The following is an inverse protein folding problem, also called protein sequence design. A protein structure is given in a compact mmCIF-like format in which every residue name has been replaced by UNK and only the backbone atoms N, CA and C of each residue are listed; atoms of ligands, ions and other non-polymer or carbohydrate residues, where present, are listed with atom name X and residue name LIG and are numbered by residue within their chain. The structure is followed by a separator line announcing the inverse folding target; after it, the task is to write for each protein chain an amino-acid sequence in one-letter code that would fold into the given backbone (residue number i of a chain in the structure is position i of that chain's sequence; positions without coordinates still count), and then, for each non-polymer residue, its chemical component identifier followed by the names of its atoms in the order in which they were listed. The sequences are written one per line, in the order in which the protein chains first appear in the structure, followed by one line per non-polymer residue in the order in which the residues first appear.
data_IF_104787853724
#
_entry.id   IF_104787853724
#
_cell.length_a   1.000
_cell.length_b   1.000
_cell.length_c   1.000
_cell.angle_alpha   90.00
_cell.angle_beta   90.00
_cell.angle_gamma   90.00
#
_symmetry.space_group_name_H-M   'P 1'
#
loop_
_entity.id
_entity.type
_entity.pdbx_description
1 polymer ?
#
# COMPACT_ATOMS: atom_id res chain seq x y z
N UNK A 1 -50.97 10.80 22.79
CA UNK A 1 -49.69 9.60 22.37
C UNK A 1 -49.33 10.05 21.15
N UNK A 2 -48.87 10.35 20.33
CA UNK A 2 -48.28 10.66 19.57
C UNK A 2 -47.05 11.74 19.60
N UNK A 3 -46.35 12.00 20.14
CA UNK A 3 -44.71 12.52 20.67
C UNK A 3 -43.58 11.49 20.95
N UNK A 4 -44.39 10.36 21.02
CA UNK A 4 -43.20 9.35 21.46
C UNK A 4 -42.52 8.78 19.93
N UNK A 5 -43.54 8.55 19.02
CA UNK A 5 -43.10 8.25 17.37
C UNK A 5 -41.74 8.92 17.31
N UNK A 6 -42.17 10.37 17.05
CA UNK A 6 -41.30 11.84 16.42
C UNK A 6 -40.17 11.64 17.28
N UNK A 7 -39.79 11.09 18.46
CA UNK A 7 -38.77 11.20 19.43
C UNK A 7 -38.06 10.51 18.63
N UNK A 8 -38.23 8.98 18.56
CA UNK A 8 -37.86 7.87 18.15
C UNK A 8 -37.16 8.10 16.38
N UNK A 9 -37.92 8.55 15.56
CA UNK A 9 -37.53 9.11 14.76
C UNK A 9 -36.40 9.63 14.02
N UNK A 10 -36.10 10.93 15.05
CA UNK A 10 -35.29 11.90 15.53
C UNK A 10 -33.80 11.22 16.10
N UNK A 11 -33.89 10.33 16.86
CA UNK A 11 -32.95 10.20 17.39
C UNK A 11 -32.55 8.57 16.14
N UNK A 12 -33.22 8.09 15.57
CA UNK A 12 -32.61 7.32 14.20
C UNK A 12 -31.82 7.92 13.31
N UNK A 13 -32.39 9.39 12.89
CA UNK A 13 -31.53 10.24 12.13
C UNK A 13 -30.40 10.58 12.57
N UNK A 14 -30.75 11.17 14.01
CA UNK A 14 -29.30 11.61 14.93
C UNK A 14 -28.19 10.34 14.70
N UNK A 15 -28.51 9.51 15.12
CA UNK A 15 -27.56 7.77 14.84
C UNK A 15 -27.08 7.70 13.72
N UNK A 16 -27.94 7.64 12.18
CA UNK A 16 -27.53 7.91 11.30
C UNK A 16 -26.42 8.84 11.03
N UNK A 17 -26.51 9.72 11.31
CA UNK A 17 -25.86 11.28 11.12
C UNK A 17 -24.04 11.00 11.68
N UNK A 18 -24.85 10.50 13.02
CA UNK A 18 -22.96 10.28 13.81
C UNK A 18 -22.41 9.03 13.29
N UNK A 19 -22.65 7.70 12.07
CA UNK A 19 -22.51 7.14 11.28
C UNK A 19 -21.83 7.68 10.40
N UNK A 20 -21.84 8.36 9.46
CA UNK A 20 -21.54 9.55 8.64
C UNK A 20 -20.06 10.48 8.85
N UNK A 21 -20.39 11.00 10.61
CA UNK A 21 -19.50 11.29 10.96
C UNK A 21 -18.12 10.78 11.32
N UNK A 22 -17.83 9.34 11.03
CA UNK A 22 -16.53 8.69 10.73
C UNK A 22 -15.23 9.72 10.23
N UNK A 23 -14.61 10.35 10.59
CA UNK A 23 -13.51 10.45 9.79
C UNK A 23 -13.32 9.58 8.95
N UNK A 24 -13.11 9.20 6.59
CA UNK A 24 -12.29 8.68 6.47
C UNK A 24 -11.33 8.60 7.14
N UNK A 25 -10.51 8.37 7.52
CA UNK A 25 -9.56 8.37 8.56
C UNK A 25 -8.46 7.80 7.26
N UNK A 26 -7.59 8.55 6.61
CA UNK A 26 -6.16 8.51 5.73
C UNK A 26 -5.65 8.24 6.84
N UNK A 27 -5.52 6.88 6.50
CA UNK A 27 -4.98 6.05 7.94
C UNK A 27 -2.92 5.81 6.76
N UNK A 28 -2.32 7.03 7.52
CA UNK A 28 -0.71 7.12 7.06
C UNK A 28 -0.60 5.89 8.00
N UNK A 29 0.31 4.96 7.75
CA UNK A 29 0.67 3.95 8.16
C UNK A 29 1.90 4.47 8.82
N UNK A 30 1.40 4.51 9.89
CA UNK A 30 2.44 5.30 11.70
C UNK A 30 3.73 4.32 11.58
N UNK A 31 3.51 2.80 11.21
CA UNK A 31 4.98 2.46 11.36
C UNK A 31 5.44 1.46 9.62
N UNK A 32 6.71 1.59 9.61
CA UNK A 32 7.26 1.32 7.98
C UNK A 32 6.95 -0.30 8.27
N UNK A 33 6.75 -1.04 7.18
CA UNK A 33 6.37 -1.98 7.25
C UNK A 33 8.20 -3.07 6.99
N UNK A 34 8.38 -3.67 7.75
CA UNK A 34 10.02 -4.30 7.62
C UNK A 34 9.99 -5.64 6.79
N UNK A 35 11.02 -5.34 5.96
CA UNK A 35 11.31 -6.62 5.09
C UNK A 35 11.61 -7.97 5.62
N UNK A 36 11.32 -9.06 5.09
CA UNK A 36 11.14 -10.40 5.78
C UNK A 36 12.66 -10.58 6.42
N UNK A 37 13.05 -11.01 7.24
CA UNK A 37 14.07 -10.68 7.69
C UNK A 37 14.83 -12.46 6.96
N UNK A 38 14.24 -13.39 6.57
CA UNK A 38 14.59 -14.74 6.31
C UNK A 38 14.17 -14.80 4.72
N UNK A 39 15.26 -15.07 3.81
CA UNK A 39 14.70 -15.24 2.46
C UNK A 39 14.02 -16.60 2.24
N UNK A 40 13.40 -16.63 1.16
CA UNK A 40 12.42 -18.05 0.90
C UNK A 40 13.19 -19.31 0.33
N UNK A 41 14.49 -18.66 -0.36
CA UNK A 41 15.30 -19.42 -1.47
C UNK A 41 15.29 -20.35 -2.32
N UNK A 42 14.33 -19.11 -3.10
CA UNK A 42 13.36 -19.36 -4.53
C UNK A 42 13.65 -17.54 -4.62
N UNK A 43 14.71 -17.78 -5.73
CA UNK A 43 15.44 -16.35 -6.24
C UNK A 43 14.38 -15.30 -6.60
N UNK A 44 13.59 -16.23 -7.57
CA UNK A 44 12.37 -15.05 -8.24
C UNK A 44 11.67 -14.52 -7.41
N UNK A 45 10.91 -15.47 -6.06
CA UNK A 45 10.63 -14.80 -5.27
C UNK A 45 11.47 -13.74 -4.62
N UNK A 46 12.54 -14.06 -4.11
CA UNK A 46 13.39 -13.26 -3.05
C UNK A 46 13.43 -11.88 -4.00
N UNK A 47 13.81 -12.15 -5.20
CA UNK A 47 14.15 -10.47 -5.85
C UNK A 47 13.08 -9.79 -6.41
N UNK A 48 11.67 -10.53 -5.96
CA UNK A 48 10.37 -9.93 -6.48
C UNK A 48 10.12 -9.15 -5.05
N UNK A 49 10.19 -9.63 -3.95
CA UNK A 49 9.67 -9.09 -2.26
C UNK A 49 11.32 -8.01 -2.02
N UNK A 50 12.21 -8.13 -3.16
CA UNK A 50 13.50 -7.01 -3.00
C UNK A 50 13.01 -5.70 -3.55
N UNK A 51 12.44 -6.33 -4.72
CA UNK A 51 12.29 -4.64 -5.64
C UNK A 51 10.81 -4.33 -4.90
N UNK A 52 9.82 -5.15 -4.82
CA UNK A 52 8.58 -4.56 -3.98
C UNK A 52 9.32 -3.60 -2.55
N UNK A 53 10.07 -4.49 -1.82
CA UNK A 53 10.54 -3.15 -0.82
C UNK A 53 11.26 -2.12 -1.01
N UNK A 54 12.11 -2.26 -2.21
CA UNK A 54 12.84 -0.79 -3.06
C UNK A 54 12.16 0.06 -3.26
N UNK A 55 10.93 -0.21 -3.91
CA UNK A 55 9.57 0.55 -4.11
C UNK A 55 8.62 1.68 -3.26
N UNK A 56 8.17 0.28 -2.47
CA UNK A 56 7.81 0.60 -0.99
C UNK A 56 8.25 2.06 0.00
N UNK A 57 9.59 1.45 0.31
CA UNK A 57 10.77 2.10 1.10
C UNK A 57 10.80 3.91 0.30
N UNK A 58 10.81 3.68 -1.01
CA UNK A 58 10.57 5.31 -1.97
C UNK A 58 9.60 5.97 -1.59
N UNK A 59 8.14 5.33 -2.35
CA UNK A 59 6.90 5.80 -1.78
C UNK A 59 6.94 6.33 -0.78
N UNK A 60 6.95 5.17 0.61
CA UNK A 60 6.97 5.77 2.01
C UNK A 60 7.85 6.94 2.29
N UNK A 61 9.00 7.23 2.10
CA UNK A 61 9.89 8.63 2.66
C UNK A 61 8.87 9.82 1.52
N UNK A 62 8.10 9.30 0.22
CA UNK A 62 8.14 10.61 -0.28
C UNK A 62 6.97 11.12 0.15
N UNK A 63 5.70 9.79 0.64
CA UNK A 63 4.93 10.57 1.66
C UNK A 63 5.02 10.92 3.07
N UNK A 64 5.81 10.19 3.50
CA UNK A 64 6.32 11.13 4.71
C UNK A 64 6.58 12.23 4.72
N UNK A 65 7.54 12.78 3.92
CA UNK A 65 7.78 14.01 3.71
C UNK A 65 7.02 14.98 3.19
N UNK A 66 5.95 14.81 2.18
CA UNK A 66 4.69 15.23 2.19
C UNK A 66 3.69 15.23 2.90
N UNK A 67 3.63 14.38 4.37
CA UNK A 67 2.85 14.99 5.06
C UNK A 67 3.60 15.97 6.35
N UNK A 68 5.04 15.64 6.51
CA UNK A 68 5.44 16.72 7.38
C UNK A 68 5.48 17.94 6.59
N UNK A 69 5.16 18.17 5.31
CA UNK A 69 4.43 19.64 4.76
C UNK A 69 6.16 20.19 4.26
N UNK A 70 6.93 18.80 3.70
CA UNK A 70 8.42 19.07 2.83
C UNK A 70 8.09 19.25 1.60
N UNK A 71 8.32 20.54 0.80
CA UNK A 71 8.42 20.70 -0.72
C UNK A 71 9.53 20.12 -1.20
N UNK A 72 9.76 18.82 -1.75
CA UNK A 72 9.71 18.31 -2.56
C UNK A 72 11.00 19.12 -3.98
N UNK A 73 11.99 19.56 -4.30
CA UNK A 73 11.91 20.40 -5.93
C UNK A 73 11.89 19.53 -6.84
N UNK A 74 11.54 19.67 -8.06
CA UNK A 74 10.61 19.28 -9.14
C UNK A 74 11.93 18.39 -9.71
N UNK A 75 13.04 18.50 -9.67
CA UNK A 75 14.20 17.81 -10.18
C UNK A 75 14.01 16.61 -9.25
N UNK A 76 13.88 16.53 -8.48
CA UNK A 76 14.27 15.66 -7.36
C UNK A 76 12.63 14.32 -7.93
N UNK A 77 11.69 15.68 -7.50
CA UNK A 77 10.37 14.47 -8.16
C UNK A 77 10.59 13.88 -9.60
N UNK A 78 11.18 14.14 -10.45
CA UNK A 78 11.15 13.55 -11.71
C UNK A 78 12.15 12.28 -11.52
N UNK A 79 13.12 12.98 -11.17
CA UNK A 79 14.23 11.69 -10.74
C UNK A 79 13.37 10.12 -10.40
N UNK A 80 12.62 11.11 -8.66
CA UNK A 80 12.32 9.59 -7.97
C UNK A 80 10.91 8.92 -8.71
N UNK A 81 10.49 9.52 -9.73
CA UNK A 81 9.17 8.88 -10.75
C UNK A 81 9.96 8.23 -11.61
N UNK A 82 11.15 8.35 -12.17
CA UNK A 82 11.28 7.76 -13.11
C UNK A 82 11.94 6.95 -12.30
N UNK A 83 12.98 6.67 -11.55
CA UNK A 83 13.29 5.63 -10.63
C UNK A 83 12.30 4.76 -9.80
N UNK A 84 11.04 4.91 -9.65
CA UNK A 84 10.13 4.36 -9.17
C UNK A 84 9.44 3.42 -10.80
N UNK A 85 9.37 4.12 -11.76
CA UNK A 85 9.15 2.89 -13.12
C UNK A 85 10.06 2.37 -12.85
N UNK A 86 11.43 2.41 -13.04
CA UNK A 86 12.15 1.56 -13.61
C UNK A 86 12.22 0.65 -12.20
N UNK A 87 11.60 0.68 -11.08
CA UNK A 87 11.51 0.15 -9.81
C UNK A 87 10.35 -1.08 -10.12
N UNK A 88 9.35 -0.63 -10.82
CA UNK A 88 7.98 -1.19 -11.91
C UNK A 88 8.33 -2.20 -12.51
N UNK A 89 9.02 -1.91 -13.37
CA UNK A 89 9.82 -2.70 -14.70
C UNK A 89 10.15 -3.51 -13.66
N UNK A 90 11.38 -3.73 -12.85
CA UNK A 90 12.30 -4.64 -12.05
C UNK A 90 11.32 -5.44 -11.84
N UNK A 91 10.31 -5.16 -11.36
CA UNK A 91 8.78 -6.17 -10.89
C UNK A 91 8.40 -7.59 -11.90
N UNK A 92 7.71 -6.66 -12.89
CA UNK A 92 7.47 -7.18 -14.17
C UNK A 92 8.41 -8.49 -14.63
N UNK A 93 9.75 -8.06 -15.26
CA UNK A 93 10.77 -9.15 -15.22
C UNK A 93 10.82 -10.28 -14.55
N UNK A 94 10.71 -10.45 -12.93
CA UNK A 94 10.28 -11.23 -12.07
C UNK A 94 9.19 -12.31 -12.09
N UNK A 95 8.07 -11.13 -12.26
CA UNK A 95 6.64 -11.90 -11.80
C UNK A 95 6.24 -13.27 -12.71
N UNK A 96 6.88 -13.47 -14.28
CA UNK A 96 6.27 -14.82 -14.67
C UNK A 96 6.99 -16.08 -14.29
N UNK A 97 8.39 -15.77 -13.48
CA UNK A 97 9.36 -17.24 -13.08
C UNK A 97 8.91 -17.26 -11.64
N UNK A 98 7.99 -16.42 -10.90
CA UNK A 98 7.51 -16.76 -9.62
C UNK A 98 6.70 -18.11 -9.37
N UNK A 99 5.51 -18.26 -9.95
CA UNK A 99 4.81 -19.29 -10.11
C UNK A 99 5.63 -20.71 -10.09
N UNK A 100 6.30 -20.71 -11.41
CA UNK A 100 7.05 -22.31 -11.81
C UNK A 100 7.75 -22.24 -10.52
N UNK A 101 8.68 -21.35 -10.22
CA UNK A 101 9.74 -21.44 -9.55
C UNK A 101 9.15 -22.00 -7.83
N UNK A 102 7.95 -21.54 -7.60
CA UNK A 102 7.49 -22.08 -6.68
C UNK A 102 6.93 -23.00 -6.20
N UNK A 103 6.05 -23.84 -7.44
CA UNK A 103 5.88 -25.24 -7.89
C UNK A 103 6.61 -26.31 -7.70
N UNK A 104 8.07 -25.91 -7.82
CA UNK A 104 9.36 -27.03 -8.19
C UNK A 104 10.23 -26.86 -6.98
N UNK A 105 9.65 -25.94 -5.89
CA UNK A 105 10.06 -25.82 -4.61
C UNK A 105 10.02 -27.21 -3.39
N UNK A 106 11.06 -27.18 -2.59
CA UNK A 106 10.45 -28.01 -1.49
C UNK A 106 9.32 -27.12 -0.71
N UNK A 107 8.36 -27.79 0.13
CA UNK A 107 7.47 -27.69 0.74
C UNK A 107 7.82 -26.82 1.44
N UNK A 108 8.77 -26.55 2.14
CA UNK A 108 9.50 -25.74 3.30
C UNK A 108 9.99 -24.40 2.47
N UNK A 109 10.20 -24.48 1.42
CA UNK A 109 10.51 -23.15 0.50
C UNK A 109 9.39 -22.45 0.01
N UNK A 110 8.64 -23.34 -0.32
CA UNK A 110 7.37 -22.96 -0.85
C UNK A 110 6.32 -21.68 0.40
N UNK A 111 6.76 -22.85 1.73
CA UNK A 111 6.00 -22.14 2.86
C UNK A 111 6.22 -20.76 2.81
N UNK A 112 7.44 -20.40 3.10
CA UNK A 112 8.55 -19.33 3.49
C UNK A 112 8.51 -17.90 1.94
N UNK A 113 8.03 -18.95 0.52
CA UNK A 113 7.95 -18.37 0.22
C UNK A 113 6.37 -17.52 0.31
N UNK A 114 5.45 -17.88 0.69
CA UNK A 114 4.18 -18.01 0.41
C UNK A 114 4.22 -16.04 1.47
N UNK A 115 4.89 -16.12 3.18
CA UNK A 115 5.13 -15.79 3.96
C UNK A 115 5.58 -14.57 3.03
N UNK A 116 6.81 -14.40 2.59
CA UNK A 116 7.56 -13.57 2.20
C UNK A 116 6.71 -12.59 1.04
N UNK A 117 5.82 -13.27 0.32
CA UNK A 117 5.18 -12.54 -0.87
C UNK A 117 3.93 -12.30 -0.41
N UNK A 118 3.28 -12.47 1.30
CA UNK A 118 2.48 -12.13 1.58
C UNK A 118 2.62 -10.48 2.02
N UNK A 119 3.85 -10.56 2.58
CA UNK A 119 4.36 -8.92 3.08
C UNK A 119 4.67 -8.25 1.95
N UNK A 120 5.22 -8.78 0.95
CA UNK A 120 5.20 -7.72 -0.12
C UNK A 120 4.07 -7.45 -0.78
N UNK A 121 3.04 -8.32 -0.92
CA UNK A 121 1.85 -7.73 -1.15
C UNK A 121 1.22 -6.68 -0.21
N UNK A 122 1.35 -6.51 0.65
CA UNK A 122 1.41 -5.27 1.98
C UNK A 122 1.64 -4.20 1.58
N UNK A 123 3.33 -4.16 0.97
CA UNK A 123 3.99 -3.39 0.41
C UNK A 123 3.53 -2.17 -0.55
N UNK A 124 3.30 -3.13 -1.57
CA UNK A 124 2.62 -2.70 -2.95
C UNK A 124 1.43 -2.33 -2.74
N UNK A 125 0.45 -2.86 -1.78
CA UNK A 125 -1.05 -2.25 -1.31
C UNK A 125 -0.67 -0.64 -0.79
N UNK A 126 0.50 -0.81 0.29
CA UNK A 126 0.58 0.95 0.30
C UNK A 126 0.76 1.88 -0.85
N UNK A 127 1.58 1.25 -1.67
CA UNK A 127 2.02 1.90 -3.08
C UNK A 127 0.41 2.45 -3.83
N UNK A 128 -0.05 1.25 -4.12
CA UNK A 128 -1.25 1.38 -4.64
C UNK A 128 -2.40 2.64 -4.22
N UNK A 129 -2.50 2.42 -2.78
CA UNK A 129 -3.12 3.11 -2.09
C UNK A 129 -2.59 4.71 -2.13
N UNK A 130 -1.37 4.79 -1.85
CA UNK A 130 -0.89 6.65 -2.47
C UNK A 130 -0.72 7.03 -3.66
N UNK A 131 -0.50 6.09 -4.67
CA UNK A 131 -1.24 6.30 -6.19
C UNK A 131 -2.81 7.05 -6.47
N UNK A 132 -3.12 6.32 -5.59
CA UNK A 132 -4.78 6.59 -5.73
C UNK A 132 -5.33 7.55 -4.75
N UNK A 133 -5.14 7.75 -3.60
CA UNK A 133 -5.34 9.06 -2.51
C UNK A 133 -4.25 10.11 -3.43
N UNK A 134 -3.43 10.30 -4.11
CA UNK A 134 -2.32 11.42 -4.16
C UNK A 134 -2.73 11.70 -5.65
N UNK A 135 -2.32 10.91 -6.60
CA UNK A 135 -2.82 11.13 -7.77
C UNK A 135 -4.26 11.02 -8.43
N UNK A 136 -4.70 10.29 -7.68
CA UNK A 136 -6.38 10.30 -8.16
C UNK A 136 -7.24 11.37 -7.44
N UNK A 137 -6.85 11.13 -6.52
CA UNK A 137 -7.29 12.61 -5.32
C UNK A 137 -7.36 13.64 -6.19
N UNK A 138 -5.97 14.38 -6.36
CA UNK A 138 -5.72 15.53 -7.00
C UNK A 138 -6.90 15.82 -8.41
N UNK A 139 -7.01 14.79 -9.28
CA UNK A 139 -7.54 14.90 -10.13
C UNK A 139 -9.21 14.89 -9.91
N UNK A 140 -9.53 14.89 -9.38
CA UNK A 140 -11.12 14.91 -8.59
C UNK A 140 -11.47 16.12 -8.05
N UNK A 141 -10.18 17.11 -7.52
CA UNK A 141 -10.24 18.70 -6.82
C UNK A 141 -10.32 19.68 -7.95
N UNK A 142 -9.80 19.28 -9.32
CA UNK A 142 -9.30 20.55 -10.45
C UNK A 142 -10.78 19.80 -11.60
#
# INVERSE_FOLDING_TARGET
MMYFSSINKVLLILGLFIFFLKPLSVYSQSTRLSMPNRSSKIKSTDDFVKNTFKLYDKVFVYDSLTVAGVEIPPELEEELLESAERDIDSLWEVVPNIVDDIGDASFMKQARATLNLNKAKKALKYCANYVKTTILGKKEED
#
